data_IF_142286595333
#
_entry.id   IF_142286595333
#
_cell.length_a   1.000
_cell.length_b   1.000
_cell.length_c   1.000
_cell.angle_alpha   90.00
_cell.angle_beta   90.00
_cell.angle_gamma   90.00
#
_symmetry.space_group_name_H-M   'P 1'
#
loop_
_entity.id
_entity.type
_entity.pdbx_description
1 polymer ?
#
# COMPACT_ATOMS: atom_id res chain seq x y z
N UNK A 1 4.66 -10.78 -8.79
CA UNK A 1 4.96 -12.23 -8.97
C UNK A 1 3.14 -12.86 -8.38
N UNK A 2 3.50 -13.90 -8.55
CA UNK A 2 2.30 -15.00 -8.39
C UNK A 2 1.89 -14.78 -7.16
N UNK A 3 0.41 -15.27 -6.28
CA UNK A 3 0.33 -15.66 -5.08
C UNK A 3 1.37 -16.93 -4.42
N UNK A 4 1.47 -17.66 -5.34
CA UNK A 4 2.23 -19.00 -4.75
C UNK A 4 3.48 -18.38 -4.79
N UNK A 5 3.75 -17.88 -5.36
CA UNK A 5 5.64 -17.26 -5.58
C UNK A 5 5.91 -16.34 -4.69
N UNK A 6 4.45 -15.23 -4.39
CA UNK A 6 4.42 -14.62 -2.97
C UNK A 6 4.79 -14.95 -1.67
N UNK A 7 3.49 -15.68 -1.55
CA UNK A 7 3.56 -17.06 -0.45
C UNK A 7 5.08 -17.74 -0.04
N UNK A 8 5.28 -18.06 -0.90
CA UNK A 8 7.02 -18.94 -0.94
C UNK A 8 7.88 -18.40 -0.65
N UNK A 9 8.18 -16.74 -1.59
CA UNK A 9 9.25 -15.65 -0.83
C UNK A 9 9.42 -15.46 0.39
N UNK A 10 7.84 -15.26 1.21
CA UNK A 10 7.23 -14.91 2.91
C UNK A 10 7.64 -16.02 3.11
N UNK A 11 7.70 -17.18 3.03
CA UNK A 11 7.87 -18.53 4.13
C UNK A 11 9.54 -18.71 3.80
N UNK A 12 10.06 -18.19 3.14
CA UNK A 12 11.94 -18.26 3.10
C UNK A 12 12.16 -17.21 4.27
N UNK A 13 12.02 -16.27 4.72
CA UNK A 13 11.72 -15.44 6.10
C UNK A 13 11.81 -15.62 7.23
N UNK A 14 12.66 -15.65 7.84
CA UNK A 14 12.74 -15.72 9.31
C UNK A 14 11.06 -15.63 10.07
N UNK A 15 10.34 -16.43 11.17
CA UNK A 15 9.79 -16.60 11.51
C UNK A 15 9.43 -14.84 12.38
N UNK A 16 8.06 -14.43 12.22
CA UNK A 16 8.34 -13.15 13.11
C UNK A 16 6.91 -12.81 12.84
N UNK A 17 6.09 -11.50 13.73
CA UNK A 17 5.37 -11.10 13.57
C UNK A 17 4.76 -10.07 12.40
N UNK A 18 5.74 -9.83 11.48
CA UNK A 18 5.43 -9.07 10.19
C UNK A 18 5.81 -9.99 9.08
N UNK A 19 6.13 -11.35 8.94
CA UNK A 19 6.19 -12.21 8.03
C UNK A 19 4.38 -12.48 8.16
N UNK A 20 3.94 -12.89 9.32
CA UNK A 20 2.60 -14.00 9.92
C UNK A 20 1.29 -12.48 9.27
N UNK A 21 1.70 -11.39 9.54
CA UNK A 21 0.70 -10.14 8.96
C UNK A 21 0.95 -10.39 7.62
N UNK A 22 1.91 -10.14 6.71
CA UNK A 22 2.01 -9.95 5.34
C UNK A 22 1.18 -11.21 4.83
N UNK A 23 1.55 -12.43 5.35
CA UNK A 23 0.89 -13.80 4.36
C UNK A 23 -0.49 -13.23 4.94
N UNK A 24 -1.34 -12.91 6.07
CA UNK A 24 -2.62 -12.91 6.25
C UNK A 24 -3.13 -11.75 5.56
N UNK A 25 -2.20 -10.68 5.10
CA UNK A 25 -2.55 -9.55 4.04
C UNK A 25 -2.80 -10.10 2.93
N UNK A 26 -1.90 -11.50 2.30
CA UNK A 26 -1.75 -12.02 1.01
C UNK A 26 -2.96 -12.61 0.86
N UNK A 27 -3.70 -13.59 1.79
CA UNK A 27 -4.51 -14.27 2.06
C UNK A 27 -5.80 -13.16 1.78
N UNK A 28 -6.24 -12.13 2.85
CA UNK A 28 -7.43 -11.48 2.82
C UNK A 28 -7.45 -10.68 1.33
N UNK A 29 -6.33 -10.20 0.99
CA UNK A 29 -6.14 -9.62 -0.82
C UNK A 29 -6.75 -10.76 -1.92
N UNK A 30 -5.98 -11.81 -1.72
CA UNK A 30 -6.19 -13.20 -2.42
C UNK A 30 -7.65 -13.65 -1.96
N UNK A 31 -8.75 -13.65 -1.04
CA UNK A 31 -10.35 -13.62 -1.12
C UNK A 31 -11.01 -12.96 -1.74
N UNK A 32 -10.46 -11.58 -1.61
CA UNK A 32 -11.67 -10.57 -2.25
C UNK A 32 -11.11 -9.84 -3.17
N UNK A 33 -10.01 -10.70 -4.36
CA UNK A 33 -9.58 -9.84 -5.24
C UNK A 33 -10.16 -9.10 -6.73
N UNK A 34 -11.63 -9.72 -6.63
CA UNK A 34 -12.55 -9.32 -7.45
C UNK A 34 -13.34 -8.12 -6.81
N UNK A 35 -12.98 -7.82 -5.67
CA UNK A 35 -13.86 -6.16 -5.56
C UNK A 35 -12.93 -5.36 -4.92
N UNK A 36 -11.21 -5.19 -4.51
CA UNK A 36 -10.84 -5.20 -3.78
C UNK A 36 -9.75 -4.05 -5.38
N UNK A 37 -10.37 -2.51 -5.08
CA UNK A 37 -9.50 -1.45 -5.66
C UNK A 37 -9.25 -0.82 -4.92
N UNK A 38 -9.03 -0.68 -3.51
CA UNK A 38 -8.50 0.30 -2.67
C UNK A 38 -8.48 -0.16 -1.33
N UNK A 39 -7.24 -0.59 -0.86
CA UNK A 39 -6.97 -0.91 0.21
C UNK A 39 -5.82 -0.02 1.42
N UNK A 40 -6.71 1.14 2.42
CA UNK A 40 -6.35 1.68 3.08
C UNK A 40 -6.11 0.58 4.29
N UNK A 41 -4.66 1.44 5.00
CA UNK A 41 -4.49 1.10 6.67
C UNK A 41 -5.16 0.70 7.70
N UNK A 42 -6.17 1.36 7.27
CA UNK A 42 -7.58 0.20 8.18
C UNK A 42 -7.93 -0.76 7.46
N UNK A 43 -8.17 -1.20 6.16
CA UNK A 43 -8.16 -2.07 6.22
C UNK A 43 -7.77 -3.20 6.28
N UNK A 44 -6.89 -2.81 5.92
CA UNK A 44 -5.07 -3.99 5.97
C UNK A 44 -5.01 -4.18 7.62
N UNK A 45 -5.14 -3.13 8.62
CA UNK A 45 -5.09 -3.71 10.02
C UNK A 45 -6.26 -4.52 10.69
N UNK A 46 -7.30 -3.91 10.08
CA UNK A 46 -8.94 -5.04 9.93
C UNK A 46 -8.20 -6.22 9.37
N UNK A 47 -7.75 -6.74 8.65
CA UNK A 47 -7.20 -8.09 8.41
C UNK A 47 -6.01 -9.12 9.02
N UNK A 48 -5.43 -8.08 9.27
CA UNK A 48 -4.08 -8.69 10.39
C UNK A 48 -5.19 -8.74 11.73
N UNK A 49 -6.15 -7.75 12.09
CA UNK A 49 -6.50 -8.01 13.64
C UNK A 49 -5.41 -6.83 14.52
N UNK A 50 -4.84 -5.81 13.67
CA UNK A 50 -4.31 -4.74 14.38
C UNK A 50 -4.89 -3.65 14.07
N UNK A 51 -4.63 -2.52 15.31
CA UNK A 51 -4.43 -1.23 14.70
C UNK A 51 -3.55 -0.66 13.78
N UNK A 52 -3.82 0.60 12.93
CA UNK A 52 -3.49 1.20 12.03
C UNK A 52 -1.78 1.44 12.46
N UNK A 53 -1.74 2.23 13.55
CA UNK A 53 -0.44 2.74 14.16
C UNK A 53 0.43 1.48 14.90
N UNK A 54 0.32 -0.08 14.50
CA UNK A 54 0.77 -1.25 14.84
C UNK A 54 2.19 -0.98 13.84
N UNK A 55 3.64 -1.68 14.95
CA UNK A 55 4.57 -1.35 13.72
C UNK A 55 4.97 -2.58 13.11
N UNK A 56 3.93 -3.72 13.54
CA UNK A 56 4.08 -5.01 12.91
C UNK A 56 3.26 -5.02 11.49
N UNK A 57 1.78 -4.20 11.61
CA UNK A 57 0.88 -3.56 10.27
C UNK A 57 2.22 -2.46 9.29
N UNK A 58 3.00 -2.14 9.99
CA UNK A 58 3.68 -1.14 9.19
C UNK A 58 4.76 -1.70 8.48
N UNK A 59 5.47 -2.60 9.11
CA UNK A 59 6.42 -3.36 8.48
C UNK A 59 6.00 -4.63 7.57
N UNK A 60 4.59 -5.13 7.75
CA UNK A 60 4.51 -6.24 6.91
C UNK A 60 4.22 -5.21 5.39
N UNK A 61 2.89 -4.30 5.39
CA UNK A 61 2.95 -3.48 3.97
C UNK A 61 4.70 -3.26 3.41
N UNK A 62 5.41 -2.61 4.30
CA UNK A 62 6.48 -2.29 3.93
C UNK A 62 7.18 -3.50 3.23
N UNK A 63 6.96 -4.66 3.36
CA UNK A 63 8.09 -6.32 2.88
C UNK A 63 6.77 -6.10 1.71
N UNK A 64 5.42 -5.96 1.73
CA UNK A 64 4.44 -6.50 0.74
C UNK A 64 4.68 -5.53 -0.44
N UNK A 65 4.69 -3.94 -0.42
CA UNK A 65 5.40 -3.29 -1.31
C UNK A 65 6.45 -2.93 -1.73
N UNK A 66 7.48 -3.67 -1.33
CA UNK A 66 8.83 -3.49 -1.53
C UNK A 66 9.69 -4.22 -2.91
N UNK A 67 10.10 -4.01 -3.68
CA UNK A 67 10.60 -4.18 -4.95
C UNK A 67 10.51 -5.64 -5.05
N UNK A 68 11.09 -6.49 -3.79
CA UNK A 68 11.25 -7.71 -4.01
C UNK A 68 10.13 -8.43 -3.92
N UNK A 69 9.22 -7.98 -3.27
CA UNK A 69 7.86 -8.69 -2.97
C UNK A 69 6.92 -7.91 -3.98
N UNK A 70 6.79 -7.55 -4.24
CA UNK A 70 6.09 -6.36 -4.96
C UNK A 70 4.13 -7.15 -5.15
N UNK A 71 3.70 -7.42 -3.75
CA UNK A 71 2.32 -7.82 -3.99
C UNK A 71 1.85 -6.58 -3.97
N UNK A 72 1.78 -5.58 -3.28
CA UNK A 72 1.10 -4.17 -3.23
C UNK A 72 1.45 -3.28 -4.25
N UNK A 73 0.79 -2.57 -4.63
CA UNK A 73 1.67 -0.93 -5.24
C UNK A 73 1.03 -0.07 -4.34
N UNK A 74 1.94 0.84 -4.28
CA UNK A 74 1.37 2.29 -2.92
C UNK A 74 1.18 3.67 -4.13
N UNK A 75 -0.04 3.87 -3.47
CA UNK A 75 -0.81 5.17 -4.57
C UNK A 75 -1.27 5.95 -3.24
N UNK A 76 -1.44 7.04 -3.27
CA UNK A 76 -1.75 8.11 -2.50
C UNK A 76 -2.99 9.08 -3.53
N UNK A 77 -3.64 9.63 -2.17
CA UNK A 77 -4.78 10.72 -2.67
C UNK A 77 -4.53 11.98 -2.14
N UNK A 78 -4.27 12.81 -2.92
CA UNK A 78 -4.54 14.48 -2.35
C UNK A 78 -5.89 14.93 -2.13
N UNK A 79 -6.18 15.52 -1.14
CA UNK A 79 -7.50 15.94 -1.03
C UNK A 79 -7.69 17.76 -0.89
N UNK A 80 -7.99 18.35 -2.16
CA UNK A 80 -7.42 19.44 -2.52
C UNK A 80 -8.45 20.27 -1.71
N UNK A 81 -8.71 21.24 -1.30
CA UNK A 81 -9.59 22.56 -0.78
C UNK A 81 -11.12 22.39 -1.05
N UNK A 82 -11.08 21.92 -2.17
CA UNK A 82 -12.66 21.78 -3.00
C UNK A 82 -13.16 20.49 -2.95
N UNK A 83 -12.77 19.41 -2.20
CA UNK A 83 -13.04 18.01 -1.72
C UNK A 83 -12.93 17.48 -3.25
N UNK A 84 -12.15 17.58 -4.02
CA UNK A 84 -11.52 16.96 -5.29
C UNK A 84 -10.28 16.26 -4.96
N UNK A 85 -10.68 14.47 -5.07
CA UNK A 85 -9.59 13.65 -4.82
C UNK A 85 -8.52 13.88 -5.83
N UNK A 86 -7.29 14.23 -5.62
CA UNK A 86 -6.14 13.83 -7.06
C UNK A 86 -5.74 12.75 -6.50
N UNK A 87 -5.90 11.66 -7.27
CA UNK A 87 -5.09 10.47 -6.96
C UNK A 87 -3.16 10.76 -7.64
N UNK A 88 -2.36 10.88 -7.21
CA UNK A 88 -1.00 10.42 -6.91
C UNK A 88 -0.85 9.32 -7.01
N UNK A 89 0.23 9.10 -8.35
CA UNK A 89 0.98 8.23 -9.01
C UNK A 89 2.64 7.71 -7.87
N UNK A 90 3.12 6.36 -8.16
CA UNK A 90 3.68 6.06 -7.50
C UNK A 90 4.64 6.52 -7.36
N UNK A 91 5.40 7.22 -8.40
CA UNK A 91 6.38 8.25 -8.53
C UNK A 91 6.62 9.71 -8.14
N UNK A 92 5.05 10.48 -8.34
CA UNK A 92 4.79 11.52 -7.22
C UNK A 92 5.10 11.46 -5.94
N UNK A 93 4.19 10.22 -5.74
CA UNK A 93 4.09 9.67 -4.20
C UNK A 93 5.26 9.40 -3.45
N UNK A 94 6.25 8.73 -4.51
CA UNK A 94 7.80 8.94 -3.92
C UNK A 94 8.23 9.81 -3.59
N UNK A 95 8.27 10.85 -4.54
CA UNK A 95 9.20 12.20 -4.41
C UNK A 95 8.66 13.09 -3.48
N UNK A 96 7.20 12.62 -2.89
CA UNK A 96 6.74 13.73 -2.15
C UNK A 96 7.21 13.38 -0.90
N UNK A 97 7.26 11.56 -0.43
CA UNK A 97 7.83 11.25 0.57
C UNK A 97 9.62 11.01 1.10
N UNK A 98 10.10 11.30 -0.27
CA UNK A 98 11.64 11.40 -0.23
C UNK A 98 12.30 13.09 0.07
N UNK A 99 11.54 13.86 -0.53
CA UNK A 99 11.61 15.19 -0.38
C UNK A 99 11.39 16.19 0.42
N UNK A 100 9.96 15.29 1.10
CA UNK A 100 9.53 16.38 2.35
C UNK A 100 8.15 17.31 1.60
N UNK A 101 8.41 17.47 0.16
CA UNK A 101 8.07 18.82 -0.71
C UNK A 101 6.73 17.92 -1.16
N UNK A 102 5.59 18.89 -1.25
CA UNK A 102 4.43 18.95 -2.51
C UNK A 102 4.12 19.68 -3.38
N UNK A 103 3.83 19.45 -4.66
CA UNK A 103 3.70 20.55 -5.63
C UNK A 103 2.38 19.92 -6.26
N UNK A 104 1.70 21.09 -6.00
CA UNK A 104 0.03 20.22 -6.77
C UNK A 104 0.07 20.16 -7.94
N UNK A 105 -0.65 19.05 -8.66
CA UNK A 105 -0.45 18.87 -9.65
C UNK A 105 -1.04 19.91 -11.10
N UNK A 106 -2.06 20.42 -10.40
CA UNK A 106 -2.81 21.11 -11.77
C UNK A 106 -2.30 22.92 -11.59
N UNK A 107 -2.04 23.31 -10.17
CA UNK A 107 -1.59 24.67 -10.15
C UNK A 107 -0.16 25.15 -10.01
N UNK A 108 0.92 23.98 -9.79
CA UNK A 108 2.35 23.99 -9.59
C UNK A 108 2.71 24.77 -8.39
N UNK A 109 1.99 25.27 -7.63
CA UNK A 109 1.93 25.65 -6.34
C UNK A 109 2.68 24.42 -5.23
N UNK A 110 3.57 25.17 -4.19
CA UNK A 110 3.77 24.14 -3.11
C UNK A 110 3.10 24.15 -2.25
N UNK A 111 2.71 23.45 -1.47
CA UNK A 111 1.83 23.45 -0.19
C UNK A 111 2.44 22.16 0.96
N UNK A 112 2.21 23.85 2.12
CA UNK A 112 3.14 23.33 3.33
C UNK A 112 2.14 22.73 4.26
N UNK A 113 1.45 22.11 3.84
CA UNK A 113 0.52 21.30 5.00
C UNK A 113 -0.11 20.62 4.22
N UNK A 114 0.49 19.68 2.94
CA UNK A 114 -0.13 18.37 2.34
C UNK A 114 -0.54 17.45 3.41
N UNK A 115 0.57 16.72 4.51
CA UNK A 115 0.21 15.94 5.33
C UNK A 115 -0.93 15.12 5.75
N UNK A 116 -1.49 16.56 6.00
CA UNK A 116 -3.14 15.98 6.62
C UNK A 116 -4.33 15.71 5.40
N UNK A 117 -3.82 16.25 4.34
CA UNK A 117 -4.46 15.89 3.31
C UNK A 117 -4.15 14.82 1.77
N UNK A 118 -3.05 13.86 2.01
CA UNK A 118 -2.28 12.75 1.36
C UNK A 118 -2.85 11.89 2.63
N UNK A 119 -3.68 10.78 1.30
CA UNK A 119 -3.67 9.43 1.95
C UNK A 119 -3.31 8.14 1.14
N UNK A 120 -2.56 7.70 2.02
CA UNK A 120 -1.63 6.56 0.99
C UNK A 120 -3.21 5.26 1.13
N UNK A 121 -3.18 4.69 -0.39
CA UNK A 121 -3.72 3.46 -0.41
C UNK A 121 -2.72 2.38 -1.14
N UNK A 122 -3.72 0.98 -0.70
CA UNK A 122 -2.46 0.29 -1.46
C UNK A 122 -3.77 -0.79 -2.84
N UNK A 123 -2.91 -1.08 -3.91
CA UNK A 123 -3.68 -1.84 -4.72
C UNK A 123 -2.84 -3.37 -5.21
N UNK A 124 -3.52 -4.51 -5.07
CA UNK A 124 -3.05 -5.28 -5.52
C UNK A 124 -2.34 -5.38 -7.00
N UNK A 125 -1.05 -5.67 -6.97
CA UNK A 125 -0.51 -5.42 -8.34
C UNK A 125 -0.62 -5.94 -9.50
N UNK A 126 -0.43 -6.24 -10.71
CA UNK A 126 -1.17 -6.67 -11.72
C UNK A 126 -0.52 -7.82 -11.84
N UNK A 127 0.74 -8.70 -11.58
CA UNK A 127 0.65 -9.97 -11.52
C UNK A 127 0.23 -10.70 -10.28
N UNK A 128 -0.34 -9.86 -9.00
CA UNK A 128 -0.57 -10.77 -7.94
C UNK A 128 -2.35 -10.90 -8.24
N UNK A 129 -2.65 -10.17 -9.41
CA UNK A 129 -4.21 -10.20 -9.57
C UNK A 129 -4.19 -11.48 -11.12
N UNK A 130 -3.14 -11.90 -12.19
CA UNK A 130 -3.16 -12.41 -13.15
C UNK A 130 -3.07 -13.67 -12.46
N UNK A 131 -2.63 -14.27 -11.39
CA UNK A 131 -2.57 -15.72 -10.62
C UNK A 131 -3.50 -16.61 -10.99
N UNK A 132 -3.64 -17.24 -11.41
CA UNK A 132 -4.94 -18.33 -12.48
C UNK A 132 -4.82 -19.70 -12.18
N UNK A 133 -2.97 -19.87 -11.66
CA UNK A 133 -2.79 -21.08 -10.95
C UNK A 133 -3.69 -21.48 -9.56
#
# INVERSE_FOLDING_TARGET
MSIKTITDALERWEKGPARDASLKIVEYVSEHRNHVQLLTFKTLGNAVGVEVNNQVLLAAINILASPRIAALDIHAHYSDNDEEEIELDAREFAEVCRTGVFIHPYTGAEINDYQDRIYPFFVPSSNFLESND
#
